data_IF_845338084219
#
_entry.id   IF_845338084219
#
_cell.length_a   1.000
_cell.length_b   1.000
_cell.length_c   1.000
_cell.angle_alpha   90.00
_cell.angle_beta   90.00
_cell.angle_gamma   90.00
#
_symmetry.space_group_name_H-M   'P 1'
#
loop_
_entity.id
_entity.type
_entity.pdbx_description
1 polymer ?
#
# COMPACT_ATOMS: atom_id res chain seq x y z
N UNK A 1 -13.73 7.74 7.67
CA UNK A 1 -12.91 7.95 8.88
C UNK A 1 -14.23 7.29 9.81
N UNK A 2 -13.92 5.88 11.16
CA UNK A 2 -14.09 5.75 12.22
C UNK A 2 -14.31 6.83 13.17
N UNK A 3 -15.40 6.52 13.32
CA UNK A 3 -15.76 7.99 14.91
C UNK A 3 -15.14 8.31 15.85
N UNK A 4 -14.46 6.86 16.54
CA UNK A 4 -14.29 6.24 17.58
C UNK A 4 -12.67 5.47 17.57
N UNK A 5 -12.06 5.30 16.34
CA UNK A 5 -11.09 4.61 16.06
C UNK A 5 -10.15 4.79 15.24
N UNK A 6 -8.71 4.74 15.47
CA UNK A 6 -7.75 5.51 14.40
C UNK A 6 -7.67 4.20 13.21
N UNK A 7 -8.90 4.27 12.70
CA UNK A 7 -9.36 3.03 11.37
C UNK A 7 -9.21 4.17 10.24
N UNK A 8 -9.24 3.67 9.13
CA UNK A 8 -10.05 3.63 7.87
C UNK A 8 -9.97 2.41 7.29
N UNK A 9 -11.25 2.85 6.14
CA UNK A 9 -11.05 1.56 5.38
C UNK A 9 -11.93 2.34 3.58
N UNK A 10 -11.76 1.44 2.94
CA UNK A 10 -11.67 1.61 1.67
C UNK A 10 -12.73 -0.02 1.22
N UNK A 11 -14.14 0.78 0.85
CA UNK A 11 -15.31 -0.29 0.60
C UNK A 11 -14.97 -0.40 -1.36
N UNK A 12 -14.67 -1.04 -1.95
CA UNK A 12 -14.44 -1.10 -3.40
C UNK A 12 -15.67 -1.83 -3.66
N UNK A 13 -16.97 -1.42 -4.42
CA UNK A 13 -17.94 -2.76 -4.80
C UNK A 13 -17.47 -2.53 -6.64
N UNK A 14 -17.60 -3.69 -6.87
CA UNK A 14 -17.64 -3.45 -8.61
C UNK A 14 -18.78 -4.96 -9.31
N UNK A 15 -19.37 -4.15 -10.12
CA UNK A 15 -20.80 -4.85 -10.90
C UNK A 15 -20.69 -4.97 -12.23
N UNK A 16 -20.39 -6.26 -12.75
CA UNK A 16 -20.51 -6.67 -14.55
C UNK A 16 -21.81 -6.01 -14.74
N UNK A 17 -21.66 -5.16 -15.55
CA UNK A 17 -22.95 -4.49 -16.13
C UNK A 17 -23.23 -5.20 -17.89
N UNK A 18 -22.07 -6.12 -18.52
CA UNK A 18 -22.17 -6.84 -19.60
C UNK A 18 -22.93 -8.40 -19.43
N UNK A 19 -22.38 -9.33 -20.66
CA UNK A 19 -23.25 -10.48 -20.51
C UNK A 19 -22.27 -11.35 -20.35
N UNK A 20 -20.81 -11.06 -20.16
CA UNK A 20 -19.52 -12.18 -20.11
C UNK A 20 -19.03 -12.15 -18.98
N UNK A 21 -19.02 -13.10 -18.41
CA UNK A 21 -17.92 -12.63 -17.23
C UNK A 21 -16.67 -12.22 -16.80
N UNK A 22 -15.99 -11.41 -15.91
CA UNK A 22 -14.86 -10.57 -15.90
C UNK A 22 -14.08 -10.87 -14.85
N UNK A 23 -12.81 -10.91 -15.37
CA UNK A 23 -11.97 -11.23 -14.06
C UNK A 23 -11.49 -9.35 -13.72
N UNK A 24 -11.36 -9.79 -12.35
CA UNK A 24 -11.03 -8.43 -12.00
C UNK A 24 -10.39 -8.82 -10.86
N UNK A 25 -9.23 -7.28 -10.49
CA UNK A 25 -8.64 -7.25 -8.96
C UNK A 25 -8.99 -5.97 -8.46
N UNK A 26 -8.32 -5.57 -7.06
CA UNK A 26 -8.43 -4.13 -6.88
C UNK A 26 -6.61 -3.76 -5.72
N UNK A 27 -6.64 -3.14 -6.34
CA UNK A 27 -4.79 -2.72 -6.04
C UNK A 27 -5.26 -1.35 -4.75
N UNK A 28 -4.96 -1.21 -4.02
CA UNK A 28 -4.50 -0.30 -3.07
C UNK A 28 -2.95 0.50 -3.21
N UNK A 29 -2.93 1.93 -3.39
CA UNK A 29 -1.81 1.96 -3.15
C UNK A 29 -1.76 3.04 -2.64
N UNK A 30 -0.94 3.13 -1.27
CA UNK A 30 -0.43 4.40 -0.36
C UNK A 30 0.38 4.82 -0.25
N UNK A 31 0.73 5.95 -0.44
CA UNK A 31 2.11 6.33 -0.11
C UNK A 31 2.04 6.99 1.53
N UNK A 32 2.97 6.81 2.21
CA UNK A 32 3.44 7.11 3.61
C UNK A 32 4.44 8.16 3.72
N UNK A 33 4.12 9.11 4.89
CA UNK A 33 4.67 10.32 5.25
C UNK A 33 5.16 9.35 6.99
N UNK A 34 4.73 9.30 7.83
CA UNK A 34 4.08 9.21 8.90
C UNK A 34 5.14 9.66 10.16
N UNK A 35 5.28 10.88 9.95
CA UNK A 35 5.61 12.13 10.17
C UNK A 35 5.05 12.98 11.00
N UNK A 36 5.72 14.70 11.69
CA UNK A 36 5.19 15.87 11.45
C UNK A 36 5.47 16.54 10.06
N UNK A 37 4.39 17.15 9.60
CA UNK A 37 4.42 17.78 8.41
C UNK A 37 5.43 18.52 8.14
N UNK A 38 6.44 19.36 8.98
CA UNK A 38 7.71 20.01 8.42
C UNK A 38 8.43 18.75 8.26
N UNK A 39 8.69 17.61 9.12
CA UNK A 39 9.55 16.67 8.41
C UNK A 39 9.08 16.15 7.75
N UNK A 40 7.93 15.72 6.98
CA UNK A 40 8.25 14.58 5.90
C UNK A 40 8.34 15.50 4.64
N UNK A 41 7.89 16.97 4.67
CA UNK A 41 7.30 18.06 3.62
C UNK A 41 9.28 19.27 3.43
N UNK A 42 10.18 18.54 4.38
CA UNK A 42 11.50 18.68 4.27
C UNK A 42 12.12 18.22 3.02
N UNK A 43 12.07 16.60 3.55
CA UNK A 43 12.54 15.65 2.43
C UNK A 43 11.81 14.58 2.35
N UNK A 44 10.73 14.33 1.56
CA UNK A 44 10.09 13.15 2.00
C UNK A 44 10.93 11.58 1.63
N UNK A 45 11.91 11.77 0.92
CA UNK A 45 12.39 10.67 0.64
C UNK A 45 13.73 10.10 1.91
N UNK A 46 14.12 11.37 2.63
CA UNK A 46 14.85 11.07 3.99
C UNK A 46 14.00 10.55 5.22
N UNK A 47 12.65 11.30 5.07
CA UNK A 47 11.74 10.44 6.02
C UNK A 47 11.29 9.11 6.06
N UNK A 48 11.38 8.32 4.02
CA UNK A 48 10.91 7.11 3.98
C UNK A 48 12.16 6.07 4.33
N UNK A 49 13.74 6.81 4.54
CA UNK A 49 14.14 5.79 4.85
C UNK A 49 14.28 5.33 6.13
N UNK A 50 13.62 6.02 7.63
CA UNK A 50 13.48 5.69 8.39
C UNK A 50 12.03 5.05 8.45
N UNK A 51 11.30 4.39 7.61
CA UNK A 51 10.36 3.89 7.78
C UNK A 51 10.90 2.27 7.71
N UNK A 52 10.56 1.67 8.86
CA UNK A 52 10.56 0.25 8.92
C UNK A 52 9.53 -0.65 8.49
N UNK A 53 9.13 -1.38 7.53
CA UNK A 53 8.54 -2.29 7.20
C UNK A 53 8.20 -3.66 7.63
N UNK A 54 7.61 -4.23 8.14
CA UNK A 54 7.36 -5.79 8.82
C UNK A 54 6.01 -6.44 7.79
N UNK A 55 6.41 -7.02 7.45
CA UNK A 55 4.97 -7.76 6.55
C UNK A 55 4.30 -9.07 7.58
N UNK A 56 3.67 -9.30 8.36
CA UNK A 56 2.67 -10.69 8.81
C UNK A 56 2.09 -10.85 7.94
N UNK A 57 1.77 -12.62 7.48
CA UNK A 57 0.88 -13.30 6.93
C UNK A 57 -0.03 -14.02 7.89
N UNK A 58 -1.34 -13.43 7.61
CA UNK A 58 -2.44 -13.47 8.15
C UNK A 58 -3.51 -14.76 7.28
N UNK A 59 -3.92 -15.88 8.15
CA UNK A 59 -4.47 -16.82 7.36
C UNK A 59 -5.44 -16.69 6.38
N UNK A 60 -6.31 -15.15 6.70
CA UNK A 60 -7.41 -15.16 5.77
C UNK A 60 -7.46 -13.69 5.55
N UNK A 61 -6.19 -12.69 5.89
CA UNK A 61 -6.04 -10.99 5.21
C UNK A 61 -4.69 -11.38 4.14
N UNK A 62 -3.99 -12.22 4.33
CA UNK A 62 -2.56 -12.24 3.66
C UNK A 62 -1.70 -11.39 4.17
N UNK A 63 -0.94 -10.69 2.99
CA UNK A 63 0.42 -10.18 3.74
C UNK A 63 -0.49 -8.59 4.38
N UNK A 64 -0.20 -8.58 5.83
CA UNK A 64 -0.39 -7.19 6.41
C UNK A 64 0.62 -6.05 6.37
N UNK A 65 0.87 -5.15 5.62
CA UNK A 65 1.97 -4.36 5.73
C UNK A 65 2.10 -3.61 7.19
N UNK A 66 3.18 -3.58 7.76
CA UNK A 66 3.13 -2.75 9.07
C UNK A 66 4.09 -1.94 8.74
N UNK A 67 4.17 -0.30 8.87
CA UNK A 67 5.36 0.80 9.01
C UNK A 67 5.19 1.06 10.20
N UNK A 68 6.77 1.41 11.00
CA UNK A 68 6.97 2.33 12.08
C UNK A 68 7.85 3.36 11.53
N UNK A 69 7.68 4.45 12.15
CA UNK A 69 8.56 5.40 11.97
C UNK A 69 10.11 5.62 12.86
N UNK A 70 10.75 4.93 12.61
CA UNK A 70 12.34 5.22 13.56
C UNK A 70 12.90 6.06 13.94
N UNK A 71 12.47 7.31 13.39
CA UNK A 71 13.06 8.15 13.79
C UNK A 71 11.55 9.21 14.45
N UNK A 72 12.31 9.72 15.90
CA UNK A 72 11.37 10.03 16.87
C UNK A 72 10.67 11.17 15.75
N UNK A 73 9.20 11.49 16.49
CA UNK A 73 8.21 12.41 15.72
C UNK A 73 7.60 12.96 17.12
N UNK A 74 8.27 14.35 17.24
CA UNK A 74 7.72 14.73 18.57
C UNK A 74 7.88 13.73 20.07
N UNK A 75 8.52 13.51 19.81
CA UNK A 75 8.73 12.28 21.31
C UNK A 75 7.95 10.97 20.96
N UNK A 76 7.00 10.65 19.62
CA UNK A 76 6.57 9.65 19.62
C UNK A 76 7.18 8.19 18.15
N UNK A 77 6.94 7.36 18.51
CA UNK A 77 7.39 6.33 16.88
C UNK A 77 5.97 6.30 16.30
N UNK A 78 5.42 7.15 15.38
CA UNK A 78 4.14 6.98 14.87
C UNK A 78 4.41 5.02 13.86
N UNK A 79 3.26 4.46 14.15
CA UNK A 79 3.20 3.44 12.95
C UNK A 79 1.66 3.21 12.27
N UNK A 80 1.71 2.57 11.32
CA UNK A 80 0.36 2.08 10.57
C UNK A 80 0.10 0.63 10.63
N UNK A 81 -0.60 0.08 10.55
CA UNK A 81 -0.65 -1.18 9.64
C UNK A 81 -1.97 -1.12 8.02
N UNK A 82 -1.49 -1.73 7.55
CA UNK A 82 -2.86 -1.96 6.09
C UNK A 82 -2.98 -3.66 5.54
N UNK A 83 -4.09 -3.74 5.67
CA UNK A 83 -4.44 -5.23 5.31
C UNK A 83 -5.73 -4.77 3.89
N UNK A 84 -5.75 -6.55 3.99
CA UNK A 84 -7.43 -6.40 3.04
C UNK A 84 -8.25 -7.56 3.80
N UNK A 85 -9.30 -7.17 4.29
CA UNK A 85 -10.72 -7.91 4.78
C UNK A 85 -11.06 -9.38 4.00
N UNK A 86 -10.89 -8.94 3.08
CA UNK A 86 -11.27 -10.06 1.61
C UNK A 86 -9.78 -10.74 1.27
N UNK A 87 -8.48 -10.56 1.60
CA UNK A 87 -7.72 -11.29 1.87
C UNK A 87 -6.96 -10.39 0.34
N UNK A 88 -5.37 -10.01 0.45
CA UNK A 88 -4.31 -9.74 -0.28
C UNK A 88 -3.96 -11.35 -0.49
N UNK A 89 -3.34 -11.25 -2.44
CA UNK A 89 -2.55 -11.82 -2.75
C UNK A 89 -1.24 -11.34 -3.03
N UNK A 90 -1.09 -10.21 -2.84
CA UNK A 90 0.17 -9.60 -3.37
C UNK A 90 0.24 -8.40 -2.49
N UNK A 91 1.97 -7.90 -2.22
CA UNK A 91 2.19 -6.53 -1.58
C UNK A 91 3.54 -6.04 -2.21
N UNK A 92 3.93 -4.90 -2.01
CA UNK A 92 5.15 -4.18 -2.44
C UNK A 92 5.28 -2.70 -1.15
N UNK A 93 5.98 -2.31 -0.42
CA UNK A 93 6.53 -1.60 0.56
C UNK A 93 6.95 -0.32 -0.13
N UNK A 94 7.60 -0.25 -1.06
CA UNK A 94 7.72 1.12 -2.19
C UNK A 94 6.96 0.79 -3.34
N UNK A 95 7.07 2.39 -3.83
CA UNK A 95 6.13 2.28 -4.86
C UNK A 95 7.01 2.22 -6.66
N UNK A 96 8.29 2.22 -6.12
CA UNK A 96 8.80 1.50 -7.56
C UNK A 96 8.25 0.60 -8.47
N UNK A 97 7.90 -0.58 -8.15
CA UNK A 97 7.27 -1.55 -9.06
C UNK A 97 5.86 -1.02 -9.94
N UNK A 98 5.20 0.18 -9.42
CA UNK A 98 3.94 1.06 -9.96
C UNK A 98 4.44 2.57 -10.72
N UNK A 99 5.56 3.32 -9.65
CA UNK A 99 5.90 4.60 -10.34
C UNK A 99 7.57 4.60 -10.35
N UNK A 100 8.03 3.16 -11.05
CA UNK A 100 9.75 3.56 -11.29
C UNK A 100 9.81 3.98 -12.79
N UNK A 101 10.90 3.45 -13.57
CA UNK A 101 11.42 4.05 -15.06
C UNK A 101 10.23 3.93 -15.84
N UNK A 102 9.63 2.78 -15.79
CA UNK A 102 8.44 2.36 -16.83
C UNK A 102 7.49 3.46 -16.69
N UNK A 103 6.90 3.67 -15.54
CA UNK A 103 6.26 4.95 -15.45
C UNK A 103 6.37 6.11 -16.14
N UNK A 104 7.73 6.84 -15.22
CA UNK A 104 8.44 8.01 -16.33
C UNK A 104 8.17 8.20 -17.61
N UNK A 105 8.82 6.78 -18.45
CA UNK A 105 8.70 6.60 -19.72
C UNK A 105 7.50 6.80 -20.26
N UNK A 106 6.63 6.31 -20.39
CA UNK A 106 4.89 5.97 -20.52
C UNK A 106 3.96 6.44 -20.02
N UNK A 107 4.17 7.28 -18.82
CA UNK A 107 3.44 7.89 -17.93
C UNK A 107 1.93 7.29 -17.63
N UNK A 108 2.03 6.09 -17.56
CA UNK A 108 0.30 5.76 -16.99
C UNK A 108 1.00 4.53 -15.87
N UNK A 109 0.13 4.50 -14.67
CA UNK A 109 0.22 3.17 -14.14
C UNK A 109 -0.08 1.39 -14.68
N UNK A 110 0.92 0.80 -14.72
CA UNK A 110 0.43 -0.34 -15.13
C UNK A 110 -0.11 -1.58 -14.05
N UNK A 111 -1.67 -1.29 -14.48
CA UNK A 111 -2.16 -1.71 -13.85
C UNK A 111 -1.73 -3.56 -13.35
N UNK A 112 -1.38 -4.23 -14.41
CA UNK A 112 -0.99 -5.42 -14.09
C UNK A 112 0.91 -5.63 -13.85
N UNK A 113 1.17 -4.87 -13.75
CA UNK A 113 2.65 -4.85 -13.12
C UNK A 113 3.01 -5.71 -11.67
N UNK A 114 4.15 -6.53 -11.82
CA UNK A 114 4.02 -7.85 -10.53
C UNK A 114 4.69 -7.31 -9.34
N UNK A 115 3.64 -7.60 -8.28
CA UNK A 115 4.11 -7.12 -6.90
C UNK A 115 5.41 -7.94 -6.53
N UNK A 116 6.49 -7.19 -5.85
CA UNK A 116 7.62 -8.49 -5.51
C UNK A 116 7.59 -9.19 -4.76
N UNK A 117 6.37 -8.96 -3.64
CA UNK A 117 5.89 -9.72 -2.60
C UNK A 117 7.11 -9.61 -1.05
N UNK A 118 7.85 -8.66 -1.72
CA UNK A 118 9.06 -8.29 -0.34
C UNK A 118 9.22 -7.10 -0.02
N UNK A 119 9.99 -7.00 1.37
CA UNK A 119 10.78 -5.12 1.87
C UNK A 119 11.37 -5.12 1.10
N UNK A 120 10.93 -4.07 0.35
CA UNK A 120 12.04 -2.87 -0.07
C UNK A 120 11.97 -1.48 1.14
N UNK A 121 12.84 -1.62 1.81
CA UNK A 121 13.11 0.17 1.93
C UNK A 121 14.18 0.88 1.61
N UNK A 122 13.10 1.74 1.01
CA UNK A 122 14.11 3.00 0.36
C UNK A 122 13.36 4.16 0.44
N UNK A 123 13.61 5.07 -0.81
CA UNK A 123 13.02 6.67 -0.46
C UNK A 123 11.18 6.67 -0.75
N UNK A 124 10.50 5.59 -0.99
CA UNK A 124 9.25 6.28 -1.82
C UNK A 124 8.50 5.03 -1.00
N UNK A 125 8.30 5.40 0.59
CA UNK A 125 7.52 4.47 1.41
C UNK A 125 6.30 4.45 0.63
N UNK A 126 5.52 3.15 0.64
CA UNK A 126 4.71 3.32 0.15
C UNK A 126 3.76 1.35 -0.15
N UNK A 127 2.65 1.59 0.91
CA UNK A 127 2.12 0.36 0.75
C UNK A 127 1.46 0.42 -0.62
N UNK A 128 1.35 -1.54 -1.03
CA UNK A 128 0.88 -1.49 -1.92
C UNK A 128 0.37 -3.03 -1.56
N UNK A 129 -1.21 -3.15 -1.80
CA UNK A 129 -1.38 -4.80 -1.45
C UNK A 129 -2.58 -4.80 -2.86
N UNK A 130 -2.41 -6.11 -3.41
CA UNK A 130 -3.39 -6.23 -4.71
C UNK A 130 -4.31 -7.42 -3.77
N UNK A 131 -5.44 -7.78 -3.97
CA UNK A 131 -6.59 -8.97 -3.70
C UNK A 131 -5.80 -9.96 -4.57
N UNK A 132 -6.73 -11.18 -4.51
CA UNK A 132 -6.57 -12.08 -5.86
C UNK A 132 -7.44 -11.64 -6.72
N UNK A 133 -7.46 -12.25 -8.09
CA UNK A 133 -8.23 -11.96 -9.39
C UNK A 133 -9.66 -12.94 -8.69
N UNK A 134 -10.57 -12.05 -9.38
CA UNK A 134 -12.17 -12.68 -8.44
C UNK A 134 -12.90 -12.46 -10.21
N UNK A 135 -14.11 -12.96 -10.55
CA UNK A 135 -15.00 -13.73 -11.58
C UNK A 135 -15.90 -12.66 -11.33
N UNK A 136 -16.77 -11.24 -11.45
CA UNK A 136 -17.82 -10.84 -11.67
C UNK A 136 -18.53 -11.36 -12.93
N UNK A 137 -19.58 -12.29 -12.08
CA UNK A 137 -20.51 -12.72 -13.50
C UNK A 137 -21.58 -11.18 -13.89
#
# INVERSE_FOLDING_TARGET
LHPERTIWCWRVEATNTGTTPLACDATLVQDLGLGGRGFVMSNEAYASQYLDHHVAHHPSLGPVVMSRQNLAQAGAHPWIAHGCLDGAAGFATDAMPLLGPAYRDHGHIDSGADLPGAVLQHEVACTILRTGCETVL
#
